data_IF_398276129623
#
_entry.id   IF_398276129623
#
_cell.length_a   1.000
_cell.length_b   1.000
_cell.length_c   1.000
_cell.angle_alpha   90.00
_cell.angle_beta   90.00
_cell.angle_gamma   90.00
#
_symmetry.space_group_name_H-M   'P 1'
#
loop_
_entity.id
_entity.type
_entity.pdbx_description
1 polymer ?
#
# COMPACT_ATOMS: atom_id res chain seq x y z
N UNK A 1 -34.01 -0.70 41.09
CA UNK A 1 -32.73 0.04 41.36
C UNK A 1 -31.63 -0.83 41.52
N UNK A 2 -31.84 -2.33 42.17
CA UNK A 2 -31.14 -3.11 42.14
C UNK A 2 -29.79 -3.09 41.42
N UNK A 3 -30.07 -3.49 40.17
CA UNK A 3 -29.06 -3.32 39.07
C UNK A 3 -27.89 -2.20 38.82
N UNK A 4 -28.64 -1.07 38.89
CA UNK A 4 -28.32 0.21 38.59
C UNK A 4 -27.09 0.18 39.89
N UNK A 5 -27.16 -0.10 40.91
CA UNK A 5 -26.42 0.01 42.20
C UNK A 5 -24.89 -1.06 41.81
N UNK A 6 -25.44 -2.40 41.88
CA UNK A 6 -25.08 -3.25 41.58
C UNK A 6 -23.70 -2.76 40.43
N UNK A 7 -24.07 -2.51 38.81
CA UNK A 7 -23.41 -1.57 37.89
C UNK A 7 -22.29 -0.67 38.82
N UNK A 8 -23.42 0.36 39.20
CA UNK A 8 -22.37 1.51 39.94
C UNK A 8 -21.09 0.97 40.94
N UNK A 9 -21.25 -0.48 41.72
CA UNK A 9 -19.96 -0.64 42.22
C UNK A 9 -19.09 -1.14 41.62
N UNK A 10 -19.67 -1.59 40.23
CA UNK A 10 -18.68 -2.64 39.37
C UNK A 10 -17.64 -1.75 38.32
N UNK A 11 -18.39 -0.85 38.09
CA UNK A 11 -17.80 0.64 37.23
C UNK A 11 -16.56 0.97 37.40
N UNK A 12 -15.60 1.23 38.49
CA UNK A 12 -14.82 1.45 39.14
C UNK A 12 -13.63 0.00 38.29
N UNK A 13 -13.59 -1.12 38.57
CA UNK A 13 -13.28 -2.20 38.03
C UNK A 13 -13.10 -2.47 36.36
N UNK A 14 -14.14 -2.01 35.78
CA UNK A 14 -14.58 -1.78 34.41
C UNK A 14 -13.83 -1.08 34.09
N UNK A 15 -13.60 0.12 34.64
CA UNK A 15 -13.35 1.50 33.95
C UNK A 15 -11.06 1.04 33.80
N UNK A 16 -11.32 0.46 35.06
CA UNK A 16 -9.54 -0.09 35.60
C UNK A 16 -9.13 -0.99 34.35
N UNK A 17 -10.36 -2.19 34.12
CA UNK A 17 -9.57 -3.11 33.20
C UNK A 17 -9.44 -2.46 32.10
N UNK A 18 -10.96 -1.98 31.42
CA UNK A 18 -10.52 -1.15 30.49
C UNK A 18 -9.12 -0.57 30.11
N UNK A 19 -8.64 0.45 30.87
CA UNK A 19 -7.42 1.18 30.21
C UNK A 19 -6.18 0.73 31.09
N UNK A 20 -6.53 -1.00 31.13
CA UNK A 20 -5.00 -1.76 31.82
C UNK A 20 -5.03 -2.63 30.25
N UNK A 21 -6.12 -3.05 29.61
CA UNK A 21 -6.63 -3.11 27.95
C UNK A 21 -6.04 -2.30 27.35
N UNK A 22 -4.80 -2.01 27.00
CA UNK A 22 -4.08 -0.97 26.81
C UNK A 22 -4.42 -1.05 25.20
N UNK A 23 -5.12 -0.30 24.95
CA UNK A 23 -5.14 -0.13 23.28
C UNK A 23 -4.52 -0.68 22.17
N UNK A 24 -4.74 -1.53 21.27
CA UNK A 24 -3.53 -2.19 20.81
C UNK A 24 -2.95 -0.84 20.03
N UNK A 25 -1.26 -0.92 20.21
CA UNK A 25 -0.61 0.07 19.95
C UNK A 25 -0.38 0.48 18.41
N UNK A 26 -1.07 1.71 18.94
CA UNK A 26 -1.58 2.64 17.26
C UNK A 26 -0.40 1.85 16.20
N UNK A 27 -0.43 1.41 14.37
CA UNK A 27 0.47 1.04 13.94
C UNK A 27 0.89 2.51 13.48
N UNK A 28 2.50 2.71 13.46
CA UNK A 28 3.49 3.69 12.83
C UNK A 28 3.01 3.64 11.48
N UNK A 29 2.60 4.85 11.17
CA UNK A 29 2.55 4.75 9.48
C UNK A 29 3.83 5.33 9.04
N UNK A 30 4.15 4.93 7.45
CA UNK A 30 5.55 5.49 6.90
C UNK A 30 5.17 6.81 6.94
N UNK A 31 6.48 7.54 6.98
CA UNK A 31 6.75 8.83 6.72
C UNK A 31 6.86 9.59 5.36
N UNK A 32 5.57 10.20 5.36
CA UNK A 32 5.59 11.13 3.80
C UNK A 32 6.92 11.92 3.56
N UNK A 33 7.59 12.29 3.78
CA UNK A 33 8.73 13.30 3.46
C UNK A 33 9.97 12.16 2.58
N UNK A 34 9.67 11.51 3.28
CA UNK A 34 10.71 10.11 2.54
C UNK A 34 9.97 9.58 1.20
N UNK A 35 9.55 10.47 0.65
CA UNK A 35 8.98 9.40 -0.79
C UNK A 35 8.95 10.69 -1.61
N UNK A 36 8.46 12.47 -1.17
CA UNK A 36 8.93 13.12 -2.42
C UNK A 36 10.12 12.91 -3.27
N UNK A 37 11.51 12.81 -2.97
CA UNK A 37 12.64 12.21 -3.27
C UNK A 37 12.33 11.31 -4.91
N UNK A 38 11.32 10.68 -4.56
CA UNK A 38 11.58 9.42 -5.37
C UNK A 38 10.33 9.50 -6.51
N UNK A 39 10.43 8.92 -8.12
CA UNK A 39 9.64 8.84 -8.87
C UNK A 39 9.10 7.22 -8.62
N UNK A 40 8.02 7.60 -9.10
CA UNK A 40 6.96 6.10 -9.29
C UNK A 40 6.60 6.51 -10.93
N UNK A 41 6.93 4.99 -11.20
CA UNK A 41 6.21 4.49 -12.56
C UNK A 41 5.01 3.27 -12.39
N UNK A 42 4.10 3.37 -12.96
CA UNK A 42 2.78 2.55 -12.74
C UNK A 42 2.73 1.69 -14.17
N UNK A 43 3.07 0.32 -14.17
CA UNK A 43 2.97 -0.29 -15.29
C UNK A 43 1.86 -1.30 -14.60
N UNK A 44 1.11 -2.50 -15.85
CA UNK A 44 0.34 -3.31 -15.84
C UNK A 44 0.56 -4.52 -16.67
N UNK A 45 0.59 -5.76 -15.80
CA UNK A 45 0.47 -7.02 -16.64
C UNK A 45 -0.23 -7.38 -17.83
N UNK A 46 -0.98 -6.50 -18.15
CA UNK A 46 -2.51 -7.05 -19.19
C UNK A 46 -2.43 -5.70 -20.62
N UNK A 47 -2.52 -5.34 -21.46
CA UNK A 47 -3.38 -4.98 -22.51
C UNK A 47 -4.69 -4.81 -22.74
N UNK A 48 -5.14 -5.50 -22.37
CA UNK A 48 -6.68 -6.10 -22.80
C UNK A 48 -7.33 -5.76 -21.52
N UNK A 49 -7.23 -5.24 -20.61
CA UNK A 49 -7.98 -5.22 -19.32
C UNK A 49 -8.85 -3.81 -19.70
N UNK A 50 -10.05 -4.23 -19.79
CA UNK A 50 -11.27 -3.06 -20.44
C UNK A 50 -10.80 -1.91 -19.11
N UNK A 51 -10.66 -2.41 -17.45
CA UNK A 51 -11.19 -0.98 -16.93
C UNK A 51 -9.63 -0.60 -16.54
N UNK A 52 -8.66 -0.68 -17.45
CA UNK A 52 -7.41 0.17 -17.52
C UNK A 52 -8.10 0.94 -18.93
N UNK A 53 -8.61 0.37 -19.76
CA UNK A 53 -8.80 1.45 -21.08
C UNK A 53 -9.88 2.35 -20.66
N UNK A 54 -10.77 2.03 -19.90
CA UNK A 54 -11.89 2.94 -19.47
C UNK A 54 -11.21 4.04 -18.09
N UNK A 55 -10.48 4.03 -17.55
CA UNK A 55 -9.57 4.47 -16.56
C UNK A 55 -8.07 5.18 -17.40
N UNK A 56 -7.31 5.12 -17.74
CA UNK A 56 -5.76 5.21 -17.94
C UNK A 56 -5.76 5.69 -19.56
N UNK A 57 -6.86 5.60 -20.41
CA UNK A 57 -6.71 5.82 -21.77
C UNK A 57 -7.79 6.52 -22.33
N UNK A 58 -7.86 7.27 -23.38
CA UNK A 58 -8.69 8.34 -23.43
C UNK A 58 -10.24 7.64 -24.50
N UNK A 59 -10.92 6.81 -23.37
CA UNK A 59 -12.03 5.97 -23.36
C UNK A 59 -12.24 5.21 -24.55
N UNK A 60 -10.82 4.15 -23.70
CA UNK A 60 -11.00 2.87 -24.57
C UNK A 60 -10.52 3.39 -26.63
N UNK A 61 -9.62 4.72 -26.00
CA UNK A 61 -8.73 4.88 -27.64
C UNK A 61 -7.55 5.24 -26.70
N UNK A 62 -6.75 4.67 -27.57
CA UNK A 62 -5.34 5.19 -27.84
C UNK A 62 -4.45 4.00 -28.21
N UNK A 63 -2.88 3.65 -27.66
CA UNK A 63 -2.43 2.60 -28.03
C UNK A 63 -1.73 1.71 -26.15
N UNK A 64 -1.10 0.77 -26.05
CA UNK A 64 -0.66 0.18 -25.28
C UNK A 64 1.18 0.63 -25.63
N UNK A 65 1.61 0.65 -25.26
CA UNK A 65 3.17 0.44 -25.48
C UNK A 65 3.51 -1.06 -24.80
N UNK A 66 4.35 -1.85 -25.07
CA UNK A 66 4.67 -3.58 -23.94
C UNK A 66 6.15 -2.86 -24.01
N UNK A 67 6.57 -2.86 -22.67
CA UNK A 67 7.59 -3.58 -22.27
C UNK A 67 7.87 -4.66 -21.96
N UNK A 68 9.33 -4.94 -22.34
CA UNK A 68 10.13 -6.66 -22.22
C UNK A 68 10.45 -6.34 -20.66
N UNK A 69 9.85 -6.86 -19.82
CA UNK A 69 9.98 -6.74 -18.06
C UNK A 69 11.54 -7.92 -17.76
N UNK A 70 11.75 -8.59 -19.10
CA UNK A 70 13.38 -8.94 -19.32
C UNK A 70 14.43 -8.66 -19.20
N UNK A 71 13.81 -7.40 -19.18
CA UNK A 71 15.44 -6.58 -20.55
C UNK A 71 16.28 -5.87 -19.12
N UNK A 72 17.52 -5.64 -18.93
CA UNK A 72 18.59 -5.27 -18.20
C UNK A 72 18.02 -4.06 -17.43
N UNK A 73 17.11 -3.26 -18.14
CA UNK A 73 16.97 -1.84 -17.67
C UNK A 73 16.15 -1.70 -16.26
N UNK A 74 15.30 -3.25 -16.34
CA UNK A 74 14.13 -3.32 -15.37
C UNK A 74 14.89 -4.17 -14.24
N UNK A 75 15.49 -5.78 -14.96
CA UNK A 75 15.61 -6.51 -13.78
C UNK A 75 16.92 -6.20 -13.24
N UNK A 76 18.03 -4.73 -13.77
CA UNK A 76 18.94 -4.24 -12.34
C UNK A 76 18.27 -3.58 -11.39
N UNK A 77 18.83 -3.84 -10.06
CA UNK A 77 18.27 -3.18 -8.88
C UNK A 77 19.06 -1.69 -8.75
N UNK A 78 20.04 -1.88 -9.91
CA UNK A 78 20.61 -0.45 -10.18
C UNK A 78 20.38 0.56 -11.37
N UNK A 79 19.97 1.98 -11.50
CA UNK A 79 19.53 2.61 -12.93
C UNK A 79 20.65 4.11 -12.38
N UNK A 80 21.82 4.18 -13.28
CA UNK A 80 22.60 5.25 -13.06
C UNK A 80 23.13 5.76 -11.81
N UNK A 81 23.92 4.55 -11.01
CA UNK A 81 24.45 3.91 -9.95
C UNK A 81 23.42 4.26 -8.19
N UNK A 82 22.10 4.73 -8.70
CA UNK A 82 20.99 4.51 -8.03
C UNK A 82 20.00 3.53 -8.29
N UNK A 83 19.87 3.05 -6.24
CA UNK A 83 18.62 2.19 -6.45
C UNK A 83 17.54 2.31 -7.40
N UNK A 84 17.24 1.08 -7.99
CA UNK A 84 15.77 0.57 -8.26
C UNK A 84 14.89 -0.84 -8.45
N UNK A 85 13.37 -0.58 -7.95
CA UNK A 85 12.71 -1.40 -7.45
C UNK A 85 11.79 -2.08 -8.60
N UNK A 86 11.69 -2.72 -8.88
CA UNK A 86 10.39 -3.47 -10.19
C UNK A 86 9.62 -4.22 -8.94
N UNK A 87 8.10 -4.13 -8.68
CA UNK A 87 7.81 -5.32 -8.11
C UNK A 87 6.14 -5.27 -8.48
N UNK A 88 5.00 -5.94 -8.37
CA UNK A 88 3.67 -6.13 -8.35
C UNK A 88 3.66 -5.34 -6.92
N UNK A 89 2.10 -5.07 -7.28
CA UNK A 89 1.71 -4.08 -5.70
C UNK A 89 1.34 -5.00 -5.48
N UNK A 90 1.09 -5.15 -3.86
CA UNK A 90 0.50 -5.92 -2.92
C UNK A 90 -1.38 -5.12 -2.32
N UNK A 91 -1.86 -6.14 -2.63
CA UNK A 91 -3.57 -5.79 -2.62
C UNK A 91 -3.53 -6.24 -0.83
N UNK A 92 -4.37 -5.25 -0.79
CA UNK A 92 -4.80 -5.50 1.13
C UNK A 92 -5.64 -4.15 1.36
N UNK A 93 -7.21 -4.42 2.38
CA UNK A 93 -7.27 -3.86 2.67
C UNK A 93 -6.88 -3.15 4.14
N UNK A 94 -5.94 -3.66 4.19
CA UNK A 94 -4.69 -3.48 5.81
C UNK A 94 -4.01 -2.01 5.20
N UNK A 95 -4.12 -1.27 5.72
CA UNK A 95 -3.07 0.13 5.77
C UNK A 95 -1.63 -1.24 6.09
N UNK A 96 -0.53 -0.04 5.28
CA UNK A 96 0.59 -0.61 5.54
C UNK A 96 1.60 -0.11 6.90
N UNK A 97 1.67 -0.32 7.62
CA UNK A 97 2.56 -0.21 8.63
C UNK A 97 4.08 0.01 8.51
N UNK A 98 4.73 1.02 8.91
CA UNK A 98 6.14 1.21 9.03
C UNK A 98 7.05 -0.01 9.12
N UNK A 99 6.59 -1.14 9.88
CA UNK A 99 7.12 -2.46 9.72
C UNK A 99 6.78 -3.61 9.10
N UNK A 100 5.86 -3.20 7.75
CA UNK A 100 5.54 -3.69 6.61
C UNK A 100 6.83 -4.87 6.32
N UNK A 101 6.74 -5.83 5.76
CA UNK A 101 7.63 -6.86 5.04
C UNK A 101 7.70 -6.38 3.88
N UNK A 102 7.29 -5.05 3.19
CA UNK A 102 7.58 -4.59 2.25
C UNK A 102 8.36 -3.58 2.05
N UNK A 103 9.58 -3.76 2.85
CA UNK A 103 10.74 -2.53 2.30
C UNK A 103 11.25 -2.07 1.43
N UNK A 104 11.58 -0.64 0.74
CA UNK A 104 11.69 0.26 1.94
C UNK A 104 10.63 1.04 1.81
N UNK A 105 9.80 1.03 0.83
CA UNK A 105 8.83 2.17 0.74
C UNK A 105 7.01 1.27 0.47
N UNK A 106 6.55 1.02 1.69
CA UNK A 106 5.63 -0.12 1.85
C UNK A 106 4.39 0.61 1.43
N UNK A 107 3.88 1.49 1.64
CA UNK A 107 2.75 2.54 0.71
C UNK A 107 3.22 2.69 -0.72
N UNK A 108 4.44 2.71 -0.88
CA UNK A 108 4.44 2.87 -2.26
C UNK A 108 4.25 1.40 -3.17
N UNK A 109 3.81 0.71 -2.56
CA UNK A 109 3.42 -0.70 -2.79
C UNK A 109 2.39 -1.46 -2.36
N UNK A 110 1.76 -0.78 -1.53
CA UNK A 110 0.53 -1.15 -1.43
C UNK A 110 -0.86 -0.76 -2.47
N UNK A 111 -2.10 -1.07 -2.14
CA UNK A 111 -3.29 -0.59 -2.85
C UNK A 111 -4.11 -1.61 -2.11
N UNK A 112 -5.32 -0.97 -1.86
CA UNK A 112 -6.63 -1.76 -1.60
C UNK A 112 -7.15 -2.77 -2.71
N UNK A 113 -7.93 -3.55 -1.75
CA UNK A 113 -8.23 -4.95 -2.46
C UNK A 113 -9.27 -4.74 -3.64
N UNK A 114 -9.84 -4.06 -3.69
CA UNK A 114 -10.88 -3.61 -5.00
C UNK A 114 -9.71 -3.68 -5.86
N UNK A 115 -8.86 -2.84 -6.02
CA UNK A 115 -7.96 -2.69 -7.06
C UNK A 115 -7.21 -4.02 -7.88
N UNK A 116 -7.19 -5.39 -6.71
CA UNK A 116 -6.73 -6.21 -7.43
C UNK A 116 -6.16 -6.63 -9.08
N UNK A 117 -7.87 -6.14 -9.55
CA UNK A 117 -8.18 -6.53 -11.24
C UNK A 117 -7.06 -5.99 -11.86
N UNK A 118 -6.44 -4.71 -11.14
CA UNK A 118 -5.76 -4.05 -12.89
C UNK A 118 -3.92 -4.49 -12.42
N UNK A 119 -3.83 -5.66 -11.75
CA UNK A 119 -2.21 -6.54 -11.72
C UNK A 119 -1.42 -4.88 -11.98
N UNK A 120 -0.81 -4.37 -11.18
CA UNK A 120 0.04 -3.11 -10.95
C UNK A 120 1.12 -3.69 -10.61
N UNK A 121 2.24 -3.45 -11.53
CA UNK A 121 3.11 -3.26 -11.53
C UNK A 121 3.97 -1.83 -10.99
N UNK A 122 5.08 -1.59 -9.92
CA UNK A 122 5.60 -0.10 -10.05
C UNK A 122 7.02 -0.40 -10.05
N UNK A 123 7.27 0.37 -10.63
CA UNK A 123 9.13 1.01 -10.68
C UNK A 123 9.33 2.12 -10.23
N UNK A 124 9.74 2.20 -8.99
CA UNK A 124 10.42 3.17 -8.03
C UNK A 124 11.61 3.33 -8.09
N UNK A 125 12.38 4.66 -7.77
CA UNK A 125 13.58 5.15 -7.83
C UNK A 125 13.88 6.38 -7.43
N UNK A 126 15.07 6.75 -7.30
CA UNK A 126 14.99 8.26 -6.98
C UNK A 126 14.87 9.08 -8.10
N UNK A 127 14.44 10.64 -7.98
CA UNK A 127 14.19 11.56 -9.51
C UNK A 127 15.36 11.72 -9.75
#
# INVERSE_FOLDING_TARGET
AYFCEQAAKKRPAIEKQMRQKQQPKTKKLPDPAKLESLALCRLFSSPINPLLWERYSDQYRGFVVELDAGHKYFIHNLFKEQPQLLRPVVYSDERPSERSPIQPFPSLFHRAQVWNQEQEYRLVRPK
#
